data_IF_338495617291
#
_entry.id   IF_338495617291
#
_cell.length_a   1.000
_cell.length_b   1.000
_cell.length_c   1.000
_cell.angle_alpha   90.00
_cell.angle_beta   90.00
_cell.angle_gamma   90.00
#
_symmetry.space_group_name_H-M   'P 1'
#
loop_
_entity.id
_entity.type
_entity.pdbx_description
1 polymer ?
#
# COMPACT_ATOMS: atom_id res chain seq x y z
N UNK A 1 97.46 -94.31 41.58
CA UNK A 1 97.49 -95.74 41.15
C UNK A 1 96.92 -95.99 40.17
N UNK A 2 97.05 -97.17 39.49
CA UNK A 2 96.97 -97.90 38.04
C UNK A 2 95.12 -97.63 37.69
N UNK A 3 95.19 -97.47 36.54
CA UNK A 3 93.77 -97.71 35.88
C UNK A 3 93.58 -98.92 35.68
N UNK A 4 92.18 -99.21 36.28
CA UNK A 4 91.94 -100.97 35.44
C UNK A 4 90.60 -100.86 36.49
N UNK A 5 89.35 -100.89 35.76
CA UNK A 5 88.19 -101.19 36.01
C UNK A 5 87.06 -99.92 37.31
N UNK A 6 87.14 -99.01 36.46
CA UNK A 6 86.25 -98.02 37.04
C UNK A 6 85.17 -98.03 36.09
N UNK A 7 83.80 -97.36 36.62
CA UNK A 7 82.82 -97.35 35.87
C UNK A 7 82.60 -95.78 35.01
N UNK A 8 82.13 -95.32 34.26
CA UNK A 8 82.12 -94.11 33.50
C UNK A 8 81.99 -93.00 34.50
N UNK A 9 80.77 -93.41 35.62
CA UNK A 9 80.57 -92.41 36.65
C UNK A 9 81.49 -92.02 37.37
N UNK A 10 82.54 -92.69 37.38
CA UNK A 10 83.48 -92.46 39.06
C UNK A 10 84.92 -91.75 38.15
N UNK A 11 84.67 -92.18 37.28
CA UNK A 11 86.14 -91.53 36.41
C UNK A 11 85.76 -89.86 35.66
N UNK A 12 84.71 -89.51 35.57
CA UNK A 12 84.20 -88.27 35.60
C UNK A 12 83.95 -87.69 37.04
N UNK A 13 83.78 -88.18 38.08
CA UNK A 13 83.72 -87.76 39.44
C UNK A 13 85.16 -87.29 39.93
N UNK A 14 86.38 -88.16 39.22
CA UNK A 14 87.67 -88.17 39.68
C UNK A 14 88.72 -86.79 39.00
N UNK A 15 87.78 -86.07 37.77
CA UNK A 15 88.51 -85.17 37.36
C UNK A 15 87.66 -84.09 37.70
N UNK A 16 86.47 -83.89 37.91
CA UNK A 16 85.36 -82.72 38.53
C UNK A 16 86.10 -82.36 39.82
N UNK A 17 86.47 -83.91 40.93
CA UNK A 17 87.29 -83.51 41.67
C UNK A 17 88.74 -82.97 42.06
N UNK A 18 89.27 -83.63 40.88
CA UNK A 18 90.98 -83.16 40.88
C UNK A 18 90.73 -81.74 39.84
N UNK A 19 89.93 -81.42 39.02
CA UNK A 19 90.34 -80.25 38.25
C UNK A 19 89.22 -79.07 39.52
N UNK A 20 88.29 -79.27 40.02
CA UNK A 20 87.71 -79.14 40.74
C UNK A 20 88.57 -78.09 42.37
N UNK A 21 89.47 -79.01 43.09
CA UNK A 21 89.78 -78.86 43.71
C UNK A 21 91.22 -78.11 43.48
N UNK A 22 91.92 -78.26 42.04
CA UNK A 22 93.14 -77.50 41.76
C UNK A 22 92.42 -76.16 41.01
N UNK A 23 91.62 -75.59 41.01
CA UNK A 23 90.94 -74.85 40.40
C UNK A 23 90.39 -73.53 41.34
N UNK A 24 89.99 -74.63 42.55
CA UNK A 24 90.03 -73.74 44.12
C UNK A 24 91.20 -73.02 44.54
N UNK A 25 91.99 -73.93 44.37
CA UNK A 25 93.52 -73.62 44.80
C UNK A 25 94.50 -72.57 43.92
N UNK A 26 93.89 -72.22 42.45
CA UNK A 26 94.24 -71.41 41.61
C UNK A 26 93.20 -69.65 42.10
N UNK A 27 92.23 -69.85 42.27
CA UNK A 27 90.68 -68.77 42.53
C UNK A 27 91.28 -68.53 43.79
N UNK A 28 91.67 -69.37 45.25
CA UNK A 28 92.08 -68.58 46.39
C UNK A 28 93.31 -68.21 46.70
N UNK A 29 94.74 -68.01 45.19
CA UNK A 29 95.92 -67.15 45.11
C UNK A 29 96.01 -66.07 44.93
N UNK A 30 94.37 -65.39 44.15
CA UNK A 30 93.79 -63.98 43.92
C UNK A 30 93.56 -63.62 45.11
N UNK A 31 94.19 -62.10 45.49
CA UNK A 31 93.37 -61.67 46.81
C UNK A 31 92.03 -61.36 46.01
N UNK A 32 91.42 -61.23 47.54
CA UNK A 32 89.68 -61.03 47.59
C UNK A 32 89.58 -59.59 47.77
N UNK A 33 90.08 -59.13 46.28
CA UNK A 33 89.54 -57.65 46.43
C UNK A 33 88.33 -57.42 45.93
N UNK A 34 87.50 -57.16 47.13
CA UNK A 34 86.40 -56.28 46.57
C UNK A 34 86.66 -55.19 46.65
N UNK A 35 86.22 -54.51 45.36
CA UNK A 35 85.69 -53.13 44.75
C UNK A 35 86.27 -52.19 43.94
N UNK A 36 87.53 -52.23 43.53
CA UNK A 36 88.40 -51.45 42.94
C UNK A 36 89.47 -52.00 41.81
N UNK A 37 89.46 -52.98 41.07
CA UNK A 37 89.95 -53.67 40.55
C UNK A 37 89.98 -54.37 39.10
N UNK A 38 89.03 -53.42 38.16
CA UNK A 38 88.37 -53.67 36.96
C UNK A 38 89.22 -53.39 36.24
N UNK A 39 90.04 -54.67 35.40
CA UNK A 39 90.65 -54.45 34.45
C UNK A 39 90.04 -53.18 33.45
N UNK A 40 91.21 -52.57 32.75
CA UNK A 40 91.01 -51.22 31.68
C UNK A 40 90.21 -52.01 30.88
N UNK A 41 90.17 -52.84 30.44
CA UNK A 41 89.31 -53.74 29.18
C UNK A 41 88.16 -53.95 29.64
N UNK A 42 87.82 -54.42 31.02
CA UNK A 42 86.30 -54.47 31.55
C UNK A 42 85.45 -53.55 31.44
N UNK A 43 86.33 -51.97 31.58
CA UNK A 43 85.53 -51.01 32.50
C UNK A 43 84.88 -50.25 31.19
N UNK A 44 85.96 -50.53 29.95
CA UNK A 44 85.64 -50.03 28.44
C UNK A 44 84.46 -50.78 28.02
N UNK A 45 84.46 -51.95 28.21
CA UNK A 45 83.22 -52.87 27.54
C UNK A 45 81.86 -52.56 28.70
N UNK A 46 82.19 -51.89 30.11
CA UNK A 46 80.95 -51.86 30.83
C UNK A 46 80.51 -50.15 29.96
N UNK A 47 81.21 -49.58 30.18
CA UNK A 47 81.38 -47.92 29.21
C UNK A 47 80.48 -47.90 28.01
N UNK A 48 80.98 -49.42 27.20
CA UNK A 48 80.79 -49.16 25.37
C UNK A 48 79.02 -49.74 25.74
N UNK A 49 78.77 -50.89 26.64
CA UNK A 49 77.32 -51.19 27.19
C UNK A 49 76.72 -50.24 27.64
N UNK A 50 77.06 -49.22 28.62
CA UNK A 50 76.10 -48.18 29.13
C UNK A 50 76.07 -46.69 27.90
N UNK A 51 76.97 -46.54 27.29
CA UNK A 51 76.95 -45.94 26.11
C UNK A 51 75.47 -46.20 25.00
N UNK A 52 75.89 -47.76 25.14
CA UNK A 52 74.95 -48.11 24.20
C UNK A 52 73.52 -48.49 24.22
N UNK A 53 73.43 -47.68 26.23
CA UNK A 53 71.93 -48.48 26.82
C UNK A 53 71.49 -47.22 26.67
N UNK A 54 72.11 -46.02 26.68
CA UNK A 54 72.22 -44.69 26.74
C UNK A 54 71.44 -44.26 25.43
N UNK A 55 72.69 -44.12 24.68
CA UNK A 55 71.60 -43.91 23.31
C UNK A 55 70.54 -44.87 22.83
N UNK A 56 70.23 -46.00 22.83
CA UNK A 56 68.71 -46.33 22.93
C UNK A 56 67.97 -45.54 23.46
N UNK A 57 68.02 -45.71 24.82
CA UNK A 57 67.15 -44.30 25.88
C UNK A 57 66.77 -43.01 25.16
N UNK A 58 68.23 -42.42 24.72
CA UNK A 58 68.08 -40.98 24.35
C UNK A 58 67.21 -41.07 22.91
N UNK A 59 67.74 -42.47 22.08
CA UNK A 59 66.77 -42.63 20.63
C UNK A 59 65.43 -42.70 21.17
N UNK A 60 64.73 -43.12 21.89
CA UNK A 60 63.43 -43.74 22.29
C UNK A 60 62.87 -42.22 22.95
N UNK A 61 63.32 -41.38 23.43
CA UNK A 61 63.16 -40.27 24.43
C UNK A 61 63.35 -39.10 23.16
N UNK A 62 63.68 -39.38 21.87
CA UNK A 62 63.30 -38.32 20.59
C UNK A 62 62.36 -38.62 20.15
N UNK A 63 62.37 -40.23 19.94
CA UNK A 63 60.99 -40.43 18.94
C UNK A 63 59.39 -39.82 20.05
N UNK A 64 59.44 -40.52 21.11
CA UNK A 64 58.41 -39.98 21.99
C UNK A 64 58.32 -38.17 21.79
N UNK A 65 59.54 -36.88 22.08
CA UNK A 65 59.08 -36.18 21.72
C UNK A 65 58.81 -35.83 20.60
N UNK A 66 59.05 -36.65 19.80
CA UNK A 66 58.58 -35.96 18.56
C UNK A 66 57.29 -36.42 17.69
N UNK A 67 56.72 -37.62 18.28
CA UNK A 67 55.25 -38.01 18.33
C UNK A 67 54.59 -36.36 19.10
N UNK A 68 55.18 -36.33 20.49
CA UNK A 68 54.16 -35.91 21.55
C UNK A 68 54.20 -34.00 20.41
N UNK A 69 54.95 -33.63 19.92
CA UNK A 69 55.24 -32.05 19.40
C UNK A 69 54.32 -31.92 17.95
N UNK A 70 54.04 -33.68 17.29
CA UNK A 70 53.36 -33.68 16.10
C UNK A 70 52.06 -33.73 16.82
N UNK A 71 51.32 -34.60 18.10
CA UNK A 71 50.25 -34.18 18.26
C UNK A 71 49.99 -33.22 19.34
N UNK A 72 50.62 -31.98 19.76
CA UNK A 72 50.43 -30.60 19.96
C UNK A 72 50.17 -29.80 18.49
N UNK A 73 51.12 -30.35 17.68
CA UNK A 73 51.00 -29.64 16.10
C UNK A 73 49.63 -29.52 15.79
N UNK A 74 48.93 -30.87 15.42
CA UNK A 74 47.57 -31.29 15.09
C UNK A 74 46.41 -30.51 15.88
N UNK A 75 46.87 -29.99 17.44
CA UNK A 75 45.82 -30.01 18.07
C UNK A 75 46.06 -28.35 18.30
N UNK A 76 47.26 -27.66 17.83
CA UNK A 76 47.24 -26.24 17.47
C UNK A 76 46.34 -25.82 16.08
N UNK A 77 46.59 -26.72 14.81
CA UNK A 77 45.65 -26.53 14.05
C UNK A 77 44.34 -26.17 13.85
N UNK A 78 43.88 -27.76 14.84
CA UNK A 78 42.07 -27.66 15.14
C UNK A 78 42.30 -26.83 15.61
N UNK A 79 42.68 -26.05 16.51
CA UNK A 79 42.36 -24.59 17.32
C UNK A 79 42.21 -23.67 16.29
N UNK A 80 42.92 -23.76 15.81
CA UNK A 80 43.25 -22.56 14.45
C UNK A 80 42.18 -22.57 13.85
N UNK A 81 41.54 -23.82 13.41
CA UNK A 81 40.39 -23.97 12.53
C UNK A 81 38.85 -23.52 13.46
N UNK A 82 39.03 -24.12 14.50
CA UNK A 82 38.35 -23.33 15.51
C UNK A 82 37.31 -22.15 15.91
N UNK A 83 38.85 -21.33 16.12
CA UNK A 83 38.75 -19.83 16.48
C UNK A 83 38.18 -19.26 14.54
N UNK A 84 38.79 -19.49 13.59
CA UNK A 84 38.13 -19.04 12.57
C UNK A 84 37.01 -18.58 12.09
N UNK A 85 36.55 -20.38 12.64
CA UNK A 85 34.95 -20.61 12.47
C UNK A 85 34.11 -19.42 13.92
N UNK A 86 34.60 -19.67 14.48
CA UNK A 86 34.11 -19.08 15.43
C UNK A 86 33.87 -17.37 15.31
N UNK A 87 35.01 -16.76 14.62
CA UNK A 87 35.26 -15.57 14.16
C UNK A 87 34.22 -15.12 13.04
N UNK A 88 33.66 -16.27 11.99
CA UNK A 88 33.01 -16.34 10.84
C UNK A 88 31.24 -16.23 11.58
N UNK A 89 31.07 -16.96 12.91
CA UNK A 89 29.58 -16.82 13.07
C UNK A 89 29.53 -16.16 13.98
N UNK A 90 30.83 -15.20 14.53
CA UNK A 90 30.01 -13.72 15.31
C UNK A 90 30.01 -12.99 14.46
N UNK A 91 31.03 -12.56 12.96
CA UNK A 91 30.91 -12.06 12.00
C UNK A 91 29.51 -11.99 11.41
N UNK A 92 28.35 -13.04 11.25
CA UNK A 92 27.40 -13.48 10.27
C UNK A 92 26.20 -12.92 11.93
N UNK A 93 26.75 -13.41 13.23
CA UNK A 93 25.34 -12.81 14.15
C UNK A 93 25.57 -11.18 14.00
N UNK A 94 26.89 -10.13 13.87
CA UNK A 94 27.27 -8.91 13.93
C UNK A 94 26.27 -8.11 12.56
N UNK A 95 26.57 -9.02 11.53
CA UNK A 95 25.93 -8.64 10.27
C UNK A 95 23.83 -8.63 10.56
N UNK A 96 23.52 -9.79 11.22
CA UNK A 96 22.17 -10.56 11.60
C UNK A 96 21.63 -9.15 12.55
N UNK A 97 21.94 -8.86 13.37
CA UNK A 97 21.50 -7.74 14.40
C UNK A 97 21.71 -6.72 13.50
N UNK A 98 22.60 -5.82 12.78
CA UNK A 98 22.56 -4.84 11.68
C UNK A 98 21.60 -4.81 10.94
N UNK A 99 21.13 -6.04 10.64
CA UNK A 99 19.90 -5.69 9.41
C UNK A 99 18.75 -6.12 9.91
N UNK A 100 18.43 -6.65 11.24
CA UNK A 100 17.47 -6.34 11.96
C UNK A 100 17.44 -5.34 12.94
N UNK A 101 18.17 -4.70 13.28
CA UNK A 101 18.30 -3.24 13.51
C UNK A 101 17.71 -2.15 12.62
N UNK A 102 18.06 -2.57 11.33
CA UNK A 102 17.84 -1.20 9.90
C UNK A 102 16.48 -1.66 10.00
N UNK A 103 16.04 -2.91 9.62
CA UNK A 103 14.02 -3.53 9.56
C UNK A 103 13.85 -2.80 10.64
N UNK A 104 13.68 -2.50 11.97
CA UNK A 104 13.72 -2.19 13.26
C UNK A 104 13.33 -0.60 12.80
N UNK A 105 14.33 -0.07 12.70
CA UNK A 105 14.32 1.39 12.26
C UNK A 105 13.17 1.99 11.05
N UNK A 106 13.36 0.84 10.11
CA UNK A 106 12.44 1.14 8.85
C UNK A 106 11.26 1.01 9.53
N UNK A 107 10.27 0.12 9.62
CA UNK A 107 9.51 -0.29 10.36
C UNK A 107 8.83 0.96 11.32
N UNK A 108 10.07 1.56 12.44
CA UNK A 108 9.20 2.65 12.96
C UNK A 108 9.55 4.13 11.93
N UNK A 109 10.13 4.22 11.35
CA UNK A 109 10.10 5.53 10.55
C UNK A 109 8.68 5.44 10.04
N UNK A 110 8.15 4.01 9.46
CA UNK A 110 6.72 4.52 8.53
C UNK A 110 5.77 4.24 9.72
N UNK A 111 5.94 3.92 10.58
CA UNK A 111 4.78 3.53 11.96
C UNK A 111 4.86 5.73 12.17
N UNK A 112 5.94 6.04 12.32
CA UNK A 112 5.93 7.76 13.09
C UNK A 112 5.47 8.60 11.63
N UNK A 113 5.31 8.34 10.60
CA UNK A 113 5.32 9.41 9.41
C UNK A 113 3.36 8.53 9.06
N UNK A 114 3.11 7.79 9.45
CA UNK A 114 2.13 7.48 9.90
C UNK A 114 1.04 7.98 10.58
N UNK A 115 1.55 7.67 11.98
CA UNK A 115 1.20 8.99 12.84
C UNK A 115 1.22 10.28 12.37
N UNK A 116 1.96 11.11 11.60
CA UNK A 116 2.20 12.25 11.73
C UNK A 116 1.04 12.99 10.73
N UNK A 117 1.02 12.03 9.58
CA UNK A 117 -0.14 12.12 8.41
C UNK A 117 -1.55 12.56 9.53
N UNK A 118 -1.84 11.18 10.23
CA UNK A 118 -3.11 11.13 10.81
C UNK A 118 -3.61 12.61 12.03
N UNK A 119 -2.12 12.66 12.35
CA UNK A 119 -2.66 14.07 13.12
C UNK A 119 -2.69 15.16 12.64
N UNK A 120 -2.10 15.45 10.88
CA UNK A 120 -1.93 16.44 10.08
C UNK A 120 -3.44 16.33 9.89
N UNK A 121 -4.39 15.42 9.38
CA UNK A 121 -5.61 14.76 8.81
C UNK A 121 -6.54 15.26 9.56
N UNK A 122 -6.24 14.57 10.89
CA UNK A 122 -7.43 15.06 12.32
C UNK A 122 -7.21 16.77 12.32
N UNK A 123 -5.99 17.42 12.31
CA UNK A 123 -6.35 18.76 12.89
C UNK A 123 -7.16 19.93 11.52
N UNK A 124 -6.66 19.62 9.96
CA UNK A 124 -8.01 19.34 8.98
C UNK A 124 -8.88 19.24 9.39
N UNK A 125 -9.74 18.24 9.69
CA UNK A 125 -10.85 17.55 9.68
C UNK A 125 -11.51 18.51 10.89
N UNK A 126 -10.80 18.71 12.02
CA UNK A 126 -11.44 19.76 13.04
C UNK A 126 -11.52 21.35 12.30
N UNK A 127 -10.44 21.62 11.38
CA UNK A 127 -10.37 23.58 11.31
C UNK A 127 -11.75 23.23 10.03
N UNK A 128 -12.28 22.34 9.20
CA UNK A 128 -13.32 22.41 8.53
C UNK A 128 -14.56 22.19 9.14
N UNK A 129 -14.43 21.69 10.39
CA UNK A 129 -15.82 21.05 10.93
C UNK A 129 -16.07 22.41 11.56
N UNK A 130 -15.00 23.14 12.19
CA UNK A 130 -15.12 24.71 12.79
C UNK A 130 -15.17 25.84 11.83
N UNK A 131 -15.09 25.81 10.75
CA UNK A 131 -15.37 26.82 8.84
C UNK A 131 -16.21 26.58 9.20
N UNK A 132 -17.05 24.99 8.86
CA UNK A 132 -18.41 25.20 8.64
C UNK A 132 -19.37 25.50 9.38
N UNK A 133 -19.22 25.10 10.78
CA UNK A 133 -20.02 25.77 11.78
C UNK A 133 -20.35 27.18 11.81
N UNK A 134 -19.18 28.10 11.49
CA UNK A 134 -18.98 29.61 11.68
C UNK A 134 -19.59 30.10 10.46
N UNK A 135 -19.07 29.27 8.77
CA UNK A 135 -20.04 29.62 7.78
C UNK A 135 -21.99 29.46 8.21
N UNK A 136 -22.19 28.65 8.73
CA UNK A 136 -23.63 28.31 8.70
C UNK A 136 -24.22 29.68 9.64
N UNK A 137 -23.57 29.97 10.70
CA UNK A 137 -23.57 30.96 11.29
C UNK A 137 -23.85 32.11 10.83
N UNK A 138 -23.61 32.66 10.04
CA UNK A 138 -22.74 33.61 8.94
C UNK A 138 -24.37 33.51 8.13
N UNK A 139 -24.08 32.58 7.38
CA UNK A 139 -25.45 32.36 6.60
C UNK A 139 -26.78 32.45 6.86
N UNK A 140 -26.91 31.89 8.81
CA UNK A 140 -27.99 32.46 9.43
C UNK A 140 -28.31 33.83 9.82
N UNK A 141 -27.24 34.32 10.22
CA UNK A 141 -27.01 35.76 10.67
C UNK A 141 -28.10 36.43 9.25
N UNK A 142 -27.14 36.24 7.63
CA UNK A 142 -27.81 37.11 6.76
C UNK A 142 -28.79 37.07 6.07
N UNK A 143 -29.56 35.79 6.98
CA UNK A 143 -30.67 35.36 6.21
C UNK A 143 -31.44 35.95 6.98
N UNK A 144 -31.72 36.15 8.75
CA UNK A 144 -32.10 36.38 8.98
C UNK A 144 -32.80 37.95 8.62
N UNK A 145 -31.35 38.64 8.58
CA UNK A 145 -30.90 40.41 8.23
C UNK A 145 -32.15 40.30 6.90
N UNK A 146 -32.48 39.55 6.06
CA UNK A 146 -32.89 39.47 4.61
C UNK A 146 -34.07 39.08 5.07
N UNK A 147 -34.79 38.36 5.98
CA UNK A 147 -35.91 38.45 6.32
C UNK A 147 -36.76 39.86 6.90
N UNK A 148 -35.92 40.30 7.83
CA UNK A 148 -36.08 41.52 8.22
C UNK A 148 -36.43 42.91 7.37
N UNK A 149 -35.42 42.39 6.24
CA UNK A 149 -35.72 43.55 4.98
C UNK A 149 -36.93 43.34 4.23
N UNK A 150 -37.30 41.80 4.52
CA UNK A 150 -38.40 41.59 3.70
C UNK A 150 -40.11 42.68 3.31
N UNK A 151 -40.07 43.63 4.69
CA UNK A 151 -41.32 44.32 4.72
C UNK A 151 -40.77 45.32 4.04
N UNK A 152 -39.56 45.85 3.78
CA UNK A 152 -39.68 46.93 2.57
C UNK A 152 -39.55 46.20 1.33
N UNK A 153 -39.01 45.60 1.03
CA UNK A 153 -39.20 44.63 -0.57
C UNK A 153 -40.57 45.13 -0.77
N UNK A 154 -41.46 44.25 0.15
CA UNK A 154 -43.30 44.27 -0.09
C UNK A 154 -43.44 46.10 -0.16
N UNK A 155 -43.20 46.88 0.74
CA UNK A 155 -43.72 47.90 0.50
C UNK A 155 -42.89 48.92 -1.05
N UNK A 156 -41.96 48.50 -1.49
CA UNK A 156 -40.97 48.61 -2.61
C UNK A 156 -42.07 48.18 -3.80
N UNK A 157 -42.38 47.61 -3.78
CA UNK A 157 -43.12 46.61 -4.86
C UNK A 157 -44.99 47.16 -5.00
N UNK A 158 -45.16 47.36 -3.91
CA UNK A 158 -46.67 48.46 -3.09
C UNK A 158 -46.29 49.51 -3.84
N UNK A 159 -45.23 50.18 -3.68
CA UNK A 159 -45.08 52.08 -4.57
C UNK A 159 -45.41 51.88 -6.00
N UNK A 160 -44.31 50.43 -6.72
CA UNK A 160 -44.08 50.46 -8.14
C UNK A 160 -45.40 50.29 -8.77
N UNK A 161 -46.12 49.30 -8.11
CA UNK A 161 -47.32 48.34 -8.16
C UNK A 161 -48.43 50.38 -8.46
N UNK A 162 -48.70 50.89 -7.62
CA UNK A 162 -49.39 51.92 -7.54
C UNK A 162 -49.05 53.20 -8.26
N UNK A 163 -47.78 53.30 -9.53
CA UNK A 163 -46.97 54.71 -9.87
C UNK A 163 -47.37 54.73 -11.01
N UNK A 164 -47.28 55.98 -11.56
CA UNK A 164 -48.00 56.21 -12.67
C UNK A 164 -47.66 55.27 -13.84
N UNK A 165 -46.55 54.82 -13.67
CA UNK A 165 -45.67 53.99 -15.20
C UNK A 165 -46.84 53.16 -15.10
N UNK A 166 -46.59 52.18 -13.42
CA UNK A 166 -47.40 51.17 -13.49
C UNK A 166 -48.76 51.37 -14.28
N UNK A 167 -49.53 52.29 -13.43
CA UNK A 167 -50.69 52.32 -14.24
C UNK A 167 -50.98 52.75 -15.66
N UNK A 168 -50.46 53.62 -16.31
CA UNK A 168 -49.90 54.09 -17.49
C UNK A 168 -49.45 52.89 -18.80
N UNK A 169 -49.00 51.81 -18.10
CA UNK A 169 -48.68 50.66 -19.20
C UNK A 169 -49.59 49.80 -19.26
N UNK A 170 -50.42 49.82 -17.95
CA UNK A 170 -51.61 48.99 -18.12
C UNK A 170 -52.93 49.60 -18.91
N UNK A 171 -52.86 51.16 -19.23
CA UNK A 171 -53.89 52.29 -19.83
C UNK A 171 -53.20 51.52 -21.01
N UNK A 172 -52.05 51.68 -21.24
CA UNK A 172 -51.58 51.21 -22.89
C UNK A 172 -51.77 49.55 -23.38
N UNK A 173 -51.50 49.03 -22.84
CA UNK A 173 -51.51 47.15 -22.84
C UNK A 173 -53.06 47.14 -22.73
N UNK A 174 -54.29 47.56 -22.26
CA UNK A 174 -55.84 47.83 -22.55
C UNK A 174 -56.17 48.37 -24.18
N UNK A 175 -55.74 49.72 -24.23
CA UNK A 175 -55.73 50.52 -25.81
C UNK A 175 -55.34 49.76 -26.46
N UNK A 176 -54.10 48.89 -26.52
CA UNK A 176 -53.58 48.29 -27.47
C UNK A 176 -53.92 46.93 -27.94
N UNK A 177 -54.91 46.43 -27.12
CA UNK A 177 -56.16 45.02 -26.92
C UNK A 177 -57.27 45.71 -27.67
N UNK A 178 -57.98 46.61 -27.25
CA UNK A 178 -58.98 47.18 -27.77
C UNK A 178 -59.19 47.66 -29.19
N UNK A 179 -57.57 48.31 -29.72
CA UNK A 179 -57.55 48.56 -31.01
C UNK A 179 -57.19 47.73 -31.75
N UNK A 180 -56.52 46.09 -31.20
CA UNK A 180 -56.61 44.99 -32.32
C UNK A 180 -58.10 44.66 -32.45
N UNK A 181 -58.66 44.18 -31.68
CA UNK A 181 -60.13 44.18 -31.40
C UNK A 181 -61.10 45.27 -32.11
N UNK A 182 -60.97 46.20 -32.17
CA UNK A 182 -61.79 47.10 -33.17
C UNK A 182 -61.03 46.99 -34.85
N UNK A 183 -59.75 46.65 -34.83
CA UNK A 183 -58.97 46.50 -36.11
C UNK A 183 -59.98 44.78 -36.64
N UNK A 184 -59.99 43.95 -35.97
CA UNK A 184 -60.62 42.50 -36.13
C UNK A 184 -62.41 42.72 -36.46
N UNK A 185 -62.58 43.30 -35.65
CA UNK A 185 -63.80 43.59 -36.40
C UNK A 185 -63.66 44.30 -37.83
N UNK A 186 -63.51 45.21 -37.63
CA UNK A 186 -63.54 46.49 -38.87
C UNK A 186 -63.11 45.27 -40.23
N UNK A 187 -62.20 44.35 -40.05
CA UNK A 187 -61.81 43.71 -41.33
C UNK A 187 -62.63 42.50 -41.43
N UNK A 188 -63.25 42.26 -40.36
CA UNK A 188 -64.31 40.80 -40.27
C UNK A 188 -65.72 41.56 -41.17
N UNK A 189 -66.10 42.44 -40.46
CA UNK A 189 -67.35 43.55 -41.41
C UNK A 189 -67.03 43.76 -43.02
N UNK A 190 -65.86 44.37 -42.76
CA UNK A 190 -65.26 44.69 -44.55
C UNK A 190 -66.09 43.78 -45.45
N UNK A 191 -64.66 42.34 -44.90
CA UNK A 191 -65.05 41.20 -46.12
C UNK A 191 -66.28 40.50 -46.01
N UNK A 192 -67.14 40.79 -44.94
CA UNK A 192 -68.91 40.41 -45.19
C UNK A 192 -69.46 41.23 -46.06
N UNK A 193 -69.36 42.22 -45.71
CA UNK A 193 -70.08 43.68 -46.88
C UNK A 193 -69.28 43.22 -47.86
N UNK A 194 -68.37 43.08 -48.71
CA UNK A 194 -67.66 43.09 -49.39
C UNK A 194 -68.39 41.54 -50.67
N UNK A 195 -69.11 40.69 -49.35
CA UNK A 195 -69.33 39.38 -50.27
C UNK A 195 -70.64 39.78 -50.49
N UNK A 196 -71.71 40.64 -49.66
CA UNK A 196 -72.83 40.98 -49.71
C UNK A 196 -73.21 42.00 -51.19
N UNK A 197 -71.63 42.84 -51.08
CA UNK A 197 -72.18 44.25 -52.18
C UNK A 197 -71.90 43.31 -52.97
N UNK A 198 -70.67 42.48 -53.81
CA UNK A 198 -70.64 41.35 -55.16
C UNK A 198 -72.08 40.26 -55.41
N UNK A 199 -72.37 40.41 -54.30
CA UNK A 199 -74.23 38.99 -54.56
C UNK A 199 -75.13 40.30 -55.10
N UNK A 200 -75.45 41.43 -54.55
CA UNK A 200 -76.59 42.13 -54.99
C UNK A 200 -76.09 42.73 -55.92
N UNK A 201 -74.77 42.83 -57.01
CA UNK A 201 -74.50 43.59 -58.29
C UNK A 201 -74.36 44.79 -58.21
N UNK A 202 -74.81 45.47 -57.18
CA UNK A 202 -74.47 46.99 -56.90
C UNK A 202 -73.74 47.82 -56.57
N UNK A 203 -72.89 48.46 -57.75
CA UNK A 203 -71.67 49.27 -57.21
C UNK A 203 -72.26 50.37 -55.72
N UNK A 204 -72.12 49.91 -54.55
CA UNK A 204 -72.76 50.77 -53.21
C UNK A 204 -71.46 51.40 -53.06
N UNK A 205 -71.49 52.77 -53.10
CA UNK A 205 -69.96 54.06 -52.82
C UNK A 205 -69.96 53.96 -51.20
N UNK A 206 -69.73 52.89 -50.03
CA UNK A 206 -69.83 52.49 -48.82
C UNK A 206 -68.45 52.64 -48.69
N UNK A 207 -68.09 54.15 -48.40
CA UNK A 207 -66.63 54.13 -47.62
C UNK A 207 -66.16 52.73 -46.87
N UNK A 208 -64.82 52.78 -47.23
CA UNK A 208 -64.20 51.50 -46.41
C UNK A 208 -63.71 51.84 -44.48
N UNK A 209 -64.15 52.95 -44.34
CA UNK A 209 -63.71 53.32 -42.83
C UNK A 209 -64.99 52.92 -42.17
N UNK A 210 -66.47 53.19 -43.22
CA UNK A 210 -67.70 53.44 -42.24
C UNK A 210 -68.18 51.97 -42.06
N UNK A 211 -67.41 51.20 -41.03
CA UNK A 211 -67.96 49.95 -40.36
C UNK A 211 -69.41 49.95 -40.26
N UNK A 212 -70.25 50.83 -39.81
CA UNK A 212 -71.77 51.27 -39.31
C UNK A 212 -72.69 50.91 -40.06
N UNK A 213 -72.71 51.77 -41.47
CA UNK A 213 -73.15 51.46 -42.90
C UNK A 213 -72.54 50.22 -43.31
N UNK A 214 -71.33 49.68 -43.32
CA UNK A 214 -71.05 48.32 -43.54
C UNK A 214 -72.39 46.99 -42.91
N UNK A 215 -72.50 47.43 -41.50
CA UNK A 215 -73.22 46.65 -40.95
C UNK A 215 -74.71 46.61 -41.12
N UNK A 216 -75.28 48.01 -41.33
CA UNK A 216 -76.47 48.07 -41.56
C UNK A 216 -77.12 47.41 -42.90
N UNK A 217 -75.92 46.95 -43.73
CA UNK A 217 -76.29 46.94 -45.01
C UNK A 217 -75.96 45.27 -44.84
N UNK A 218 -75.00 44.52 -44.38
CA UNK A 218 -75.10 43.22 -43.89
C UNK A 218 -76.32 42.68 -43.48
N UNK A 219 -76.49 43.37 -42.62
CA UNK A 219 -77.86 43.14 -41.66
C UNK A 219 -79.40 43.41 -42.45
N UNK A 220 -79.41 44.06 -43.21
CA UNK A 220 -80.56 44.53 -44.12
C UNK A 220 -80.49 43.17 -45.42
N UNK A 221 -79.65 42.92 -45.61
CA UNK A 221 -79.15 41.29 -46.41
C UNK A 221 -79.66 40.61 -46.21
N UNK A 222 -79.08 39.99 -44.72
CA UNK A 222 -79.29 38.84 -43.55
C UNK A 222 -81.07 38.89 -43.70
N UNK A 223 -81.43 40.02 -43.35
CA UNK A 223 -83.20 39.98 -43.13
C UNK A 223 -83.65 39.71 -44.30
N UNK A 224 -83.55 40.35 -45.05
CA UNK A 224 -84.33 40.23 -46.46
C UNK A 224 -84.18 38.55 -46.81
N UNK A 225 -82.68 37.66 -47.28
CA UNK A 225 -82.51 36.68 -47.16
C UNK A 225 -84.15 35.35 -46.46
N UNK A 226 -83.50 36.28 -44.63
CA UNK A 226 -84.01 35.10 -44.12
C UNK A 226 -85.81 35.36 -44.39
N UNK A 227 -86.38 36.66 -44.70
CA UNK A 227 -87.59 36.83 -45.04
C UNK A 227 -87.93 36.46 -46.22
N UNK A 228 -87.24 36.35 -47.40
CA UNK A 228 -87.30 35.29 -48.21
C UNK A 228 -87.44 33.64 -48.28
N UNK A 229 -86.31 33.14 -47.61
CA UNK A 229 -86.50 31.89 -47.06
C UNK A 229 -88.35 31.24 -46.00
N UNK A 230 -88.48 32.61 -45.35
CA UNK A 230 -89.99 32.31 -44.55
C UNK A 230 -90.58 32.29 -45.56
N UNK A 231 -90.83 32.84 -46.67
CA UNK A 231 -92.15 32.70 -47.33
C UNK A 231 -92.27 31.71 -48.43
N UNK A 232 -90.57 31.57 -48.28
CA UNK A 232 -90.42 29.62 -49.60
C UNK A 232 -90.89 28.92 -48.78
N UNK A 233 -90.41 28.31 -47.56
CA UNK A 233 -90.80 27.59 -46.23
C UNK A 233 -92.27 27.55 -46.45
N UNK A 234 -93.15 28.81 -46.45
CA UNK A 234 -94.77 29.11 -46.09
C UNK A 234 -95.33 28.03 -47.53
N UNK A 235 -94.94 28.39 -48.41
CA UNK A 235 -95.05 28.02 -49.63
C UNK A 235 -95.40 26.77 -50.19
N UNK A 236 -93.94 25.94 -49.58
CA UNK A 236 -93.59 24.15 -49.72
C UNK A 236 -94.19 23.66 -48.48
N UNK A 237 -94.77 23.86 -47.33
CA UNK A 237 -95.79 23.79 -46.87
C UNK A 237 -97.27 23.98 -47.08
N UNK A 238 -97.33 24.80 -48.12
CA UNK A 238 -98.80 25.05 -48.71
C UNK A 238 -98.79 23.83 -49.87
N UNK A 239 -97.59 23.60 -50.87
CA UNK A 239 -97.74 22.69 -51.92
C UNK A 239 -97.87 20.84 -51.13
N UNK A 240 -96.93 20.53 -49.93
CA UNK A 240 -97.38 19.42 -49.67
C UNK A 240 -98.86 19.28 -49.05
N UNK A 241 -99.84 20.26 -48.99
CA UNK A 241 -101.23 20.20 -48.49
C UNK A 241 -102.29 20.28 -49.76
N UNK A 242 -101.80 20.02 -51.18
CA UNK A 242 -102.48 19.58 -52.14
C UNK A 242 -102.05 18.22 -52.39
#
# INVERSE_FOLDING_TARGET
MSLGIMEEEDLAEYFRLQYGERLLQMLQKFPNVHGELESPSIRLLEKKKEMKMMHHAMVQKKKMFQLRMESLNLRWEELGVKEAQLKAHIQKFEQFIQENDQKRIRAMKKVNKERELRCQHLRELTRGKQEMVALRLEHQRLSAKLQDYSIFNKYLEKVVENSEESRWAHIQNTAAKKTLLLGTIKMATLNLFQIVSKQLKEATEVALEDTHKQLDMIQQFIQDLSDIWAEVKKKEQQQVRV
#
